data_IF_701380574522
#
_entry.id   IF_701380574522
#
_cell.length_a   1.000
_cell.length_b   1.000
_cell.length_c   1.000
_cell.angle_alpha   90.00
_cell.angle_beta   90.00
_cell.angle_gamma   90.00
#
_symmetry.space_group_name_H-M   'P 1'
#
loop_
_entity.id
_entity.type
_entity.pdbx_description
1 polymer ?
#
# COMPACT_ATOMS: atom_id res chain seq x y z
N UNK A 1 -17.14 0.40 23.86
CA UNK A 1 -16.52 -0.76 24.69
C UNK A 1 -16.62 -2.22 25.02
N UNK A 2 -17.85 -2.50 24.47
CA UNK A 2 -17.88 -3.92 24.60
C UNK A 2 -17.57 -5.13 23.58
N UNK A 3 -17.07 -4.45 21.95
CA UNK A 3 -16.63 -5.30 21.09
C UNK A 3 -15.28 -5.21 21.31
N UNK A 4 -14.37 -3.99 21.54
CA UNK A 4 -12.97 -3.79 22.21
C UNK A 4 -12.27 -5.34 23.10
N UNK A 5 -13.24 -5.25 24.21
CA UNK A 5 -12.85 -6.16 25.06
C UNK A 5 -13.80 -7.92 24.92
N UNK A 6 -14.24 -8.05 23.91
CA UNK A 6 -14.71 -9.05 23.47
C UNK A 6 -13.34 -9.49 22.54
N UNK A 7 -12.83 -9.06 21.71
CA UNK A 7 -11.49 -9.00 20.60
C UNK A 7 -10.36 -9.18 21.36
N UNK A 8 -10.22 -8.54 22.38
CA UNK A 8 -9.19 -9.35 23.32
C UNK A 8 -8.86 -10.13 24.29
N UNK A 9 -9.72 -10.74 24.96
CA UNK A 9 -10.38 -11.95 25.73
C UNK A 9 -10.55 -12.87 24.51
N UNK A 10 -11.02 -12.77 23.20
CA UNK A 10 -10.46 -13.95 21.92
C UNK A 10 -9.62 -14.12 21.71
N UNK A 11 -8.15 -13.13 21.78
CA UNK A 11 -6.89 -13.43 21.46
C UNK A 11 -6.45 -14.18 22.99
N UNK A 12 -6.72 -13.52 24.35
CA UNK A 12 -6.07 -14.09 25.29
C UNK A 12 -6.44 -15.56 25.39
N UNK A 13 -7.84 -16.09 25.32
CA UNK A 13 -8.49 -17.29 25.30
C UNK A 13 -7.63 -18.32 23.83
N UNK A 14 -7.28 -17.61 23.45
CA UNK A 14 -6.74 -18.71 22.04
C UNK A 14 -5.05 -18.65 21.91
N UNK A 15 -4.79 -17.59 22.98
CA UNK A 15 -3.23 -17.93 22.89
C UNK A 15 -2.72 -16.84 21.55
N UNK A 16 -3.43 -15.98 21.15
CA UNK A 16 -2.89 -15.41 19.90
C UNK A 16 -1.88 -13.79 20.38
N UNK A 17 -0.80 -13.64 19.85
CA UNK A 17 0.09 -12.74 20.36
C UNK A 17 -0.15 -12.19 19.02
N UNK A 18 -0.48 -10.40 19.16
CA UNK A 18 -0.77 -9.34 18.88
C UNK A 18 0.94 -8.76 18.38
N UNK A 19 0.49 -7.80 16.82
CA UNK A 19 1.92 -7.55 16.33
C UNK A 19 3.23 -8.39 16.15
N UNK A 20 2.91 -9.65 16.52
CA UNK A 20 3.92 -10.29 16.49
C UNK A 20 3.34 -11.61 16.00
N UNK A 21 4.29 -12.58 15.50
CA UNK A 21 3.97 -13.75 14.27
C UNK A 21 3.57 -15.15 15.14
N UNK A 22 2.69 -15.48 15.19
CA UNK A 22 2.39 -17.09 15.66
C UNK A 22 2.75 -17.73 14.61
N UNK A 23 2.90 -18.94 15.18
CA UNK A 23 3.41 -20.03 14.60
C UNK A 23 2.05 -20.83 13.88
N UNK A 24 2.66 -21.40 12.79
CA UNK A 24 1.70 -22.52 12.39
C UNK A 24 1.25 -23.52 13.57
N UNK A 25 0.22 -23.83 13.63
CA UNK A 25 0.24 -24.38 14.67
C UNK A 25 -0.20 -25.95 14.02
N UNK A 26 -0.59 -27.40 15.26
CA UNK A 26 -0.92 -28.10 14.47
C UNK A 26 -2.30 -28.84 14.05
N UNK A 27 -3.11 -27.45 14.81
CA UNK A 27 -4.31 -27.44 13.65
C UNK A 27 -4.90 -26.96 12.44
N UNK A 28 -3.33 -26.41 11.52
CA UNK A 28 -3.28 -26.17 10.27
C UNK A 28 -1.86 -26.71 9.42
N UNK A 29 -1.55 -28.09 10.20
CA UNK A 29 -0.39 -28.83 9.81
C UNK A 29 -0.64 -29.30 8.77
N UNK A 30 -1.87 -30.20 8.31
CA UNK A 30 -2.49 -30.87 7.32
C UNK A 30 -2.51 -29.75 5.72
N UNK A 31 -3.01 -28.48 5.97
CA UNK A 31 -3.27 -27.78 4.87
C UNK A 31 -2.29 -27.04 4.35
N UNK A 32 -2.08 -27.31 3.05
CA UNK A 32 -1.11 -26.77 2.27
C UNK A 32 -0.94 -25.15 2.83
N UNK A 33 -0.23 -24.38 2.26
CA UNK A 33 -0.03 -23.14 2.40
C UNK A 33 0.00 -22.59 1.46
N UNK A 34 0.00 -22.91 -0.11
CA UNK A 34 -0.35 -22.60 -1.21
C UNK A 34 -1.66 -23.36 -1.78
N UNK A 35 -2.86 -22.69 -1.88
CA UNK A 35 -4.15 -23.32 -2.18
C UNK A 35 -4.00 -24.15 -4.03
N UNK A 36 -4.33 -25.19 -3.65
CA UNK A 36 -4.63 -25.82 -5.29
C UNK A 36 -6.13 -25.47 -5.68
N UNK A 37 -6.96 -24.85 -5.05
CA UNK A 37 -7.98 -24.46 -5.30
C UNK A 37 -7.92 -23.04 -6.14
N UNK A 38 -8.57 -22.57 -7.52
CA UNK A 38 -8.65 -21.41 -7.75
C UNK A 38 -9.21 -20.12 -6.96
N UNK A 39 -8.89 -19.04 -6.94
CA UNK A 39 -9.63 -18.00 -5.85
C UNK A 39 -9.38 -18.12 -4.89
N UNK A 40 -8.33 -18.83 -4.40
CA UNK A 40 -7.45 -18.83 -3.07
C UNK A 40 -6.68 -18.16 -2.79
N UNK A 41 -6.45 -16.92 -1.83
CA UNK A 41 -5.23 -16.52 -1.44
C UNK A 41 -4.22 -17.65 -0.51
N UNK A 42 -3.01 -17.28 -0.98
CA UNK A 42 -1.94 -18.09 0.12
C UNK A 42 -2.38 -17.71 1.51
N UNK A 43 -2.30 -19.01 2.43
CA UNK A 43 -2.06 -19.38 3.57
C UNK A 43 -3.75 -18.78 4.32
N UNK A 44 -5.01 -18.17 3.31
CA UNK A 44 -6.34 -18.59 3.66
C UNK A 44 -6.74 -19.79 4.42
N UNK A 45 -6.47 -20.80 3.82
CA UNK A 45 -7.48 -22.18 4.18
C UNK A 45 -6.62 -22.46 5.60
N UNK A 46 -4.98 -22.47 6.03
CA UNK A 46 -4.45 -21.97 7.33
C UNK A 46 -4.92 -21.29 7.88
N UNK A 47 -5.27 -19.93 8.00
CA UNK A 47 -5.95 -18.93 8.97
C UNK A 47 -7.53 -19.55 9.41
N UNK A 48 -8.37 -20.11 8.31
CA UNK A 48 -9.88 -20.71 8.55
C UNK A 48 -9.80 -21.33 9.91
N UNK A 49 -8.19 -22.64 9.47
CA UNK A 49 -8.09 -23.37 10.70
C UNK A 49 -7.75 -23.00 12.07
N UNK A 50 -6.59 -22.25 12.16
CA UNK A 50 -6.09 -21.56 13.42
C UNK A 50 -7.29 -21.01 13.96
N UNK A 51 -8.10 -19.59 13.00
CA UNK A 51 -9.05 -19.26 14.27
C UNK A 51 -10.09 -19.49 14.00
N UNK A 52 -10.52 -20.80 14.24
CA UNK A 52 -11.60 -21.60 13.97
C UNK A 52 -12.94 -21.07 13.45
N UNK A 53 -12.51 -20.63 12.11
CA UNK A 53 -13.65 -20.02 11.19
C UNK A 53 -14.38 -20.72 10.60
N UNK A 54 -15.78 -20.82 10.61
CA UNK A 54 -17.07 -21.61 10.25
C UNK A 54 -17.27 -20.81 9.10
N UNK A 55 -17.30 -19.60 8.84
CA UNK A 55 -18.14 -18.70 7.74
C UNK A 55 -17.46 -19.16 6.40
N UNK A 56 -18.29 -18.85 5.54
CA UNK A 56 -17.61 -19.21 3.93
C UNK A 56 -16.45 -18.06 3.71
N UNK A 57 -15.48 -18.59 2.94
CA UNK A 57 -14.28 -17.75 2.36
C UNK A 57 -15.13 -17.19 1.35
N UNK A 58 -14.51 -15.42 1.11
CA UNK A 58 -14.47 -14.58 0.55
C UNK A 58 -14.70 -15.31 -1.47
N UNK A 59 -15.08 -15.08 -2.21
CA UNK A 59 -15.06 -15.23 -3.70
C UNK A 59 -13.86 -14.32 -4.43
N UNK A 60 -13.90 -14.28 -5.58
CA UNK A 60 -13.17 -13.79 -6.50
C UNK A 60 -13.84 -12.62 -6.74
N UNK A 61 -14.90 -11.71 -6.05
CA UNK A 61 -14.94 -10.51 -5.99
C UNK A 61 -15.23 -9.81 -4.56
N UNK A 62 -15.13 -10.28 -3.75
CA UNK A 62 -15.38 -10.05 -2.82
C UNK A 62 -13.81 -9.20 -1.81
N UNK A 63 -14.09 -8.19 -1.31
CA UNK A 63 -12.86 -6.95 -0.75
C UNK A 63 -12.96 -7.61 0.79
N UNK A 64 -13.26 -8.86 1.06
CA UNK A 64 -13.15 -9.43 2.38
C UNK A 64 -12.48 -10.86 1.61
N UNK A 65 -11.47 -11.21 2.80
CA UNK A 65 -11.09 -12.64 2.35
C UNK A 65 -11.76 -13.79 3.29
N UNK A 66 -11.84 -13.57 4.24
CA UNK A 66 -12.32 -14.01 5.42
C UNK A 66 -13.69 -13.18 6.07
N UNK A 67 -14.65 -14.05 7.11
CA UNK A 67 -15.51 -12.93 7.69
C UNK A 67 -15.32 -14.10 9.08
N UNK A 68 -14.88 -13.22 10.46
CA UNK A 68 -14.96 -14.17 11.54
C UNK A 68 -16.06 -13.17 12.89
N UNK A 69 -16.55 -14.31 13.31
CA UNK A 69 -17.86 -13.66 14.05
C UNK A 69 -17.10 -12.83 15.70
N UNK A 70 -16.19 -12.50 16.07
CA UNK A 70 -15.60 -11.90 16.86
C UNK A 70 -14.69 -11.00 16.38
N UNK A 71 -14.11 -11.37 15.17
CA UNK A 71 -12.84 -9.92 14.95
C UNK A 71 -13.08 -9.11 13.63
N UNK A 72 -14.27 -9.27 13.16
CA UNK A 72 -15.21 -9.25 12.27
C UNK A 72 -14.86 -9.53 10.98
N UNK A 73 -14.63 -8.16 9.25
CA UNK A 73 -14.05 -9.02 8.21
C UNK A 73 -12.49 -9.10 8.56
N UNK A 74 -11.63 -9.85 7.63
CA UNK A 74 -10.23 -9.74 7.53
C UNK A 74 -9.89 -9.74 5.98
N UNK A 75 -8.63 -9.43 6.09
CA UNK A 75 -8.46 -9.24 4.45
C UNK A 75 -6.50 -9.94 5.00
N UNK A 76 -6.58 -10.90 3.91
CA UNK A 76 -5.25 -11.72 4.03
C UNK A 76 -4.23 -11.37 3.15
N UNK A 77 -3.29 -11.09 3.53
CA UNK A 77 -1.77 -10.54 2.59
C UNK A 77 -0.86 -11.41 3.07
N UNK A 78 -0.37 -12.56 1.51
CA UNK A 78 0.62 -13.25 1.55
C UNK A 78 2.29 -12.52 1.80
N UNK A 79 2.98 -12.44 2.67
CA UNK A 79 4.13 -11.73 2.42
C UNK A 79 5.47 -12.81 1.96
N UNK A 80 5.45 -13.76 1.90
CA UNK A 80 6.31 -14.49 1.93
C UNK A 80 7.61 -13.95 1.04
N UNK A 81 7.02 -13.41 -0.28
CA UNK A 81 8.72 -13.33 -1.12
C UNK A 81 8.28 -11.42 -1.47
N UNK A 82 7.75 -10.65 -0.44
CA UNK A 82 7.60 -9.31 -0.85
C UNK A 82 7.10 -9.01 -1.82
N UNK A 83 5.81 -9.62 -1.98
CA UNK A 83 5.08 -9.67 -3.71
C UNK A 83 3.70 -9.30 -3.44
N UNK A 84 3.41 -8.58 -1.92
CA UNK A 84 1.99 -8.52 -1.59
C UNK A 84 1.48 -6.70 -2.12
N UNK A 85 0.46 -6.95 -2.87
CA UNK A 85 -0.13 -5.74 -3.64
C UNK A 85 -1.58 -5.59 -2.19
N UNK A 86 -1.84 -4.06 -2.41
CA UNK A 86 -3.71 -4.06 -2.34
C UNK A 86 -4.72 -4.61 -3.29
N UNK A 87 -5.86 -4.89 -2.90
CA UNK A 87 -6.31 -5.28 -3.27
C UNK A 87 -7.62 -3.88 -4.12
N UNK A 88 -8.91 -4.16 -4.72
CA UNK A 88 -8.86 -3.28 -5.78
C UNK A 88 -9.37 -2.04 -5.47
N UNK A 89 -9.79 -1.69 -3.77
CA UNK A 89 -10.15 -0.54 -3.33
C UNK A 89 -8.60 0.32 -3.14
N UNK A 90 -7.57 -0.10 -2.68
CA UNK A 90 -6.44 0.48 -2.47
C UNK A 90 -5.39 0.69 -3.80
N UNK A 91 -5.89 -0.08 -4.89
CA UNK A 91 -5.30 0.53 -6.78
C UNK A 91 -6.20 1.85 -6.58
N UNK A 92 -7.37 1.70 -6.41
CA UNK A 92 -8.22 2.75 -6.90
C UNK A 92 -7.66 4.28 -6.20
N UNK A 93 -7.70 4.31 -4.55
CA UNK A 93 -7.45 5.27 -3.83
C UNK A 93 -6.19 5.66 -4.31
N UNK A 94 -4.94 4.54 -4.75
CA UNK A 94 -3.61 4.97 -5.28
C UNK A 94 -4.11 5.93 -7.15
N UNK A 95 -4.95 5.27 -7.64
CA UNK A 95 -5.36 5.93 -8.75
C UNK A 95 -5.75 7.30 -8.56
N UNK A 96 -6.31 7.73 -7.75
CA UNK A 96 -6.83 9.11 -7.42
C UNK A 96 -5.73 10.16 -6.52
N UNK A 97 -4.26 9.55 -6.36
CA UNK A 97 -3.58 10.07 -5.78
C UNK A 97 -2.51 10.63 -7.54
N UNK A 98 -2.40 9.19 -8.12
CA UNK A 98 -2.23 9.48 -9.44
C UNK A 98 -2.81 10.65 -10.38
N UNK A 99 -3.88 11.05 -10.29
CA UNK A 99 -5.03 11.53 -11.04
C UNK A 99 -4.57 13.14 -10.91
N UNK A 100 -4.47 13.21 -9.42
CA UNK A 100 -4.49 14.58 -8.59
C UNK A 100 -3.26 15.32 -8.70
N UNK A 101 -2.33 14.52 -8.36
CA UNK A 101 -0.62 14.73 -8.47
C UNK A 101 -0.18 14.50 -9.47
N UNK A 102 0.25 13.01 -9.50
CA UNK A 102 1.17 12.59 -10.40
C UNK A 102 1.39 13.31 -11.51
N UNK A 103 -0.14 12.85 -12.04
CA UNK A 103 -0.27 13.43 -13.67
C UNK A 103 -0.25 14.96 -14.07
N UNK A 104 -0.91 15.43 -12.96
CA UNK A 104 -0.76 17.24 -13.26
C UNK A 104 0.83 17.59 -13.42
N UNK A 105 1.22 16.72 -12.39
CA UNK A 105 3.01 17.57 -12.09
C UNK A 105 3.49 16.98 -13.60
N UNK A 106 3.31 15.45 -14.08
CA UNK A 106 4.15 15.33 -15.16
C UNK A 106 3.39 15.86 -16.70
N UNK A 107 2.03 16.96 -16.53
CA UNK A 107 1.91 17.63 -17.32
C UNK A 107 2.16 19.07 -17.40
N UNK A 108 2.62 19.28 -16.07
CA UNK A 108 3.00 21.18 -15.93
C UNK A 108 4.79 20.73 -16.31
N UNK A 109 5.21 19.42 -16.12
CA UNK A 109 7.03 19.75 -16.36
C UNK A 109 6.63 19.64 -18.04
N UNK A 110 6.32 18.54 -18.79
CA UNK A 110 6.21 18.80 -20.13
C UNK A 110 5.88 19.97 -21.03
N UNK A 111 4.62 21.30 -20.13
CA UNK A 111 4.44 21.93 -20.55
C UNK A 111 5.64 23.29 -20.56
N UNK A 112 5.99 23.46 -18.72
CA UNK A 112 6.86 24.47 -18.59
C UNK A 112 8.32 24.19 -18.59
N UNK A 113 8.85 22.60 -18.94
CA UNK A 113 10.65 22.56 -19.36
C UNK A 113 10.91 23.34 -19.85
N UNK A 114 10.53 24.26 -21.08
CA UNK A 114 11.14 25.38 -21.76
C UNK A 114 11.19 26.24 -21.42
N UNK A 115 10.30 26.74 -20.41
CA UNK A 115 10.26 27.96 -20.32
C UNK A 115 10.62 28.48 -18.74
N UNK A 116 10.58 27.34 -17.98
CA UNK A 116 10.85 27.57 -16.29
C UNK A 116 12.22 26.45 -16.03
N UNK A 117 13.36 27.25 -15.59
CA UNK A 117 14.48 26.37 -15.34
C UNK A 117 14.30 24.93 -14.25
N UNK A 118 13.35 25.61 -13.34
CA UNK A 118 12.62 24.90 -12.31
C UNK A 118 12.27 23.38 -12.63
N UNK A 119 11.25 23.44 -13.68
CA UNK A 119 10.41 22.55 -14.56
C UNK A 119 11.60 22.18 -15.49
N UNK A 120 12.76 22.59 -15.93
CA UNK A 120 13.58 21.67 -16.78
C UNK A 120 14.35 20.54 -15.73
N UNK A 121 15.37 20.85 -14.46
CA UNK A 121 15.43 20.49 -13.56
C UNK A 121 14.73 19.21 -13.42
N UNK A 122 13.17 19.23 -12.92
CA UNK A 122 13.17 18.18 -12.32
C UNK A 122 12.44 17.02 -13.61
N UNK A 123 12.41 17.77 -14.78
CA UNK A 123 11.78 16.78 -15.93
C UNK A 123 13.06 16.06 -15.87
N UNK A 124 14.50 16.60 -16.43
CA UNK A 124 15.87 16.26 -16.52
C UNK A 124 15.85 14.97 -15.23
N UNK A 125 15.68 14.84 -13.68
CA UNK A 125 15.33 13.97 -13.35
C UNK A 125 14.65 12.97 -13.28
N UNK A 126 13.24 13.11 -13.45
CA UNK A 126 11.81 12.33 -13.91
C UNK A 126 12.25 11.31 -14.75
N UNK A 127 13.23 12.01 -15.92
CA UNK A 127 13.46 11.52 -17.11
C UNK A 127 15.23 10.40 -16.39
N UNK A 128 15.56 9.98 -15.24
CA UNK A 128 16.38 9.08 -15.07
C UNK A 128 15.55 7.84 -14.20
N UNK A 129 16.43 7.02 -14.39
CA UNK A 129 16.22 5.68 -12.97
C UNK A 129 17.23 5.69 -12.00
N UNK A 130 16.55 5.28 -10.78
CA UNK A 130 17.46 5.52 -9.68
C UNK A 130 17.48 4.07 -9.04
N UNK A 131 18.65 3.84 -8.32
CA UNK A 131 18.97 2.92 -8.02
C UNK A 131 19.18 1.75 -9.30
N UNK A 132 18.65 0.20 -8.67
CA UNK A 132 18.73 -0.19 -9.08
C UNK A 132 17.05 -0.82 -10.46
N UNK A 133 16.54 0.17 -10.40
CA UNK A 133 15.57 0.50 -11.36
C UNK A 133 15.85 0.34 -12.80
N UNK A 134 14.91 -0.38 -13.31
CA UNK A 134 14.91 -0.89 -15.18
C UNK A 134 14.33 0.37 -15.62
N UNK A 135 13.33 1.02 -15.17
CA UNK A 135 12.56 2.48 -15.75
C UNK A 135 12.78 3.45 -15.49
N UNK A 136 13.25 4.86 -16.06
CA UNK A 136 12.42 6.16 -15.66
C UNK A 136 11.79 6.50 -14.83
N UNK A 137 11.84 7.27 -14.07
CA UNK A 137 10.13 8.04 -13.45
C UNK A 137 9.14 7.92 -14.11
N UNK A 138 9.66 8.44 -15.21
CA UNK A 138 8.46 8.72 -16.55
C UNK A 138 7.61 7.52 -17.03
N UNK A 139 8.81 6.67 -17.27
CA UNK A 139 7.99 5.42 -18.11
C UNK A 139 7.15 4.60 -16.75
N UNK A 140 8.08 4.45 -15.60
CA UNK A 140 7.55 4.19 -14.40
C UNK A 140 6.22 4.79 -13.69
N UNK A 141 5.36 5.69 -14.34
CA UNK A 141 4.50 6.72 -14.17
C UNK A 141 3.62 6.04 -14.98
N UNK A 142 3.83 6.22 -16.38
CA UNK A 142 2.72 5.78 -17.16
C UNK A 142 2.58 4.61 -17.47
N UNK A 143 3.34 3.51 -16.30
CA UNK A 143 3.69 1.90 -16.58
C UNK A 143 2.79 2.08 -15.29
N UNK A 144 2.55 2.39 -14.12
CA UNK A 144 2.22 2.59 -12.84
C UNK A 144 2.90 1.63 -12.14
N UNK A 145 4.61 1.57 -12.37
CA UNK A 145 5.53 0.17 -12.06
C UNK A 145 6.82 1.59 -11.35
N UNK A 146 6.79 2.35 -11.05
CA UNK A 146 7.80 2.83 -9.43
C UNK A 146 8.54 1.47 -8.29
N UNK A 147 9.93 1.60 -9.21
CA UNK A 147 10.39 0.93 -7.87
C UNK A 147 11.06 1.99 -6.62
N UNK A 148 11.69 1.30 -5.80
CA UNK A 148 11.71 2.00 -4.29
C UNK A 148 12.29 3.20 -4.25
N UNK A 149 13.52 3.29 -4.83
CA UNK A 149 14.44 4.38 -5.32
C UNK A 149 13.68 5.52 -6.38
N UNK A 150 12.95 5.00 -7.16
CA UNK A 150 12.43 6.00 -8.42
C UNK A 150 11.19 6.54 -7.50
N UNK A 151 10.48 6.06 -6.61
CA UNK A 151 9.51 6.84 -5.88
C UNK A 151 9.79 7.81 -4.74
N UNK A 152 10.85 7.08 -3.97
CA UNK A 152 12.02 8.13 -3.32
C UNK A 152 12.06 9.49 -3.53
N UNK A 153 12.79 9.69 -5.01
CA UNK A 153 12.89 10.52 -5.80
C UNK A 153 11.81 10.90 -6.12
N UNK A 154 11.15 10.32 -6.69
CA UNK A 154 9.74 11.43 -6.82
C UNK A 154 9.17 12.21 -5.39
N UNK A 155 9.21 11.25 -4.87
CA UNK A 155 8.25 12.16 -3.52
C UNK A 155 9.86 13.54 -2.71
N UNK A 156 10.84 13.26 -2.76
CA UNK A 156 11.65 14.23 -3.14
C UNK A 156 11.27 15.43 -3.23
N UNK A 157 11.14 15.25 -5.07
CA UNK A 157 10.59 16.23 -5.98
C UNK A 157 9.69 17.11 -5.42
N UNK A 158 8.80 16.34 -5.52
CA UNK A 158 7.57 16.55 -4.93
C UNK A 158 7.87 17.76 -3.61
N UNK A 159 8.46 17.13 -2.74
CA UNK A 159 8.52 17.69 -1.44
C UNK A 159 9.33 19.29 -1.77
N UNK A 160 10.26 19.21 -2.49
CA UNK A 160 10.87 20.04 -2.74
C UNK A 160 10.14 21.83 -3.53
N UNK A 161 9.13 21.22 -4.38
CA UNK A 161 8.32 22.11 -5.03
C UNK A 161 7.19 22.28 -3.98
N UNK A 162 6.40 22.09 -2.84
CA UNK A 162 6.23 22.86 -1.88
C UNK A 162 7.10 23.95 -1.42
N UNK A 163 8.02 23.98 -1.08
CA UNK A 163 9.24 25.09 -0.77
C UNK A 163 9.02 26.12 -2.05
N UNK A 164 8.74 26.15 -2.92
CA UNK A 164 9.12 26.45 -4.46
C UNK A 164 7.86 28.00 -4.51
N UNK A 165 7.05 27.73 -3.85
CA UNK A 165 5.45 28.51 -3.79
C UNK A 165 6.01 30.10 -3.32
N UNK A 166 7.23 30.39 -3.16
CA UNK A 166 7.49 31.75 -2.84
C UNK A 166 8.18 32.62 -3.65
N UNK A 167 8.30 31.39 -5.14
CA UNK A 167 9.31 32.41 -6.39
C UNK A 167 8.28 32.83 -7.69
N UNK A 168 8.60 34.03 -7.93
CA UNK A 168 7.78 34.43 -9.23
C UNK A 168 7.95 33.77 -10.41
N UNK A 169 7.68 32.66 -10.89
CA UNK A 169 7.82 32.03 -11.84
C UNK A 169 6.25 32.05 -12.28
N UNK A 170 5.68 32.20 -13.55
CA UNK A 170 4.58 32.05 -13.83
C UNK A 170 3.51 30.60 -14.51
N UNK A 171 5.03 29.51 -13.80
CA UNK A 171 4.95 28.01 -14.24
C UNK A 171 4.34 27.50 -12.93
N UNK A 172 4.36 27.93 -11.83
CA UNK A 172 3.69 27.88 -10.25
C UNK A 172 2.23 28.76 -9.65
N UNK A 173 2.05 29.29 -10.88
CA UNK A 173 0.65 30.10 -10.73
C UNK A 173 -0.57 29.42 -11.77
N UNK A 174 0.06 27.93 -12.36
CA UNK A 174 -1.10 27.76 -13.33
C UNK A 174 -1.62 26.86 -12.61
N UNK A 175 -2.65 25.98 -13.34
CA UNK A 175 -3.34 25.49 -12.35
C UNK A 175 -3.17 23.71 -12.28
N UNK A 176 -2.11 23.55 -12.48
CA UNK A 176 -1.55 22.32 -12.56
C UNK A 176 -0.81 22.37 -11.27
N UNK A 177 0.13 23.41 -10.91
CA UNK A 177 0.54 23.86 -9.55
C UNK A 177 -0.82 24.31 -8.14
N UNK A 178 -1.71 25.01 -8.51
CA UNK A 178 -2.83 25.16 -8.11
C UNK A 178 -3.52 23.14 -7.28
N UNK A 179 -3.32 22.66 -8.23
CA UNK A 179 -3.97 21.15 -8.10
C UNK A 179 -3.00 20.32 -7.61
N UNK A 180 -2.01 20.51 -7.34
CA UNK A 180 -0.48 19.52 -6.59
C UNK A 180 -0.67 19.69 -5.65
N UNK A 181 -0.34 21.19 -5.36
CA UNK A 181 -0.61 22.15 -4.02
C UNK A 181 -1.38 21.80 -2.86
N UNK A 182 -3.05 21.25 -3.30
CA UNK A 182 -4.19 21.80 -2.63
C UNK A 182 -3.55 20.36 -2.72
N UNK A 183 -3.94 19.33 -3.16
CA UNK A 183 -4.28 17.98 -2.87
C UNK A 183 -2.77 16.84 -2.50
N UNK A 184 -1.64 17.28 -2.58
CA UNK A 184 -0.66 17.19 -1.15
C UNK A 184 -1.23 17.98 -0.28
N UNK A 185 -1.29 18.86 0.23
CA UNK A 185 -1.49 19.87 1.14
C UNK A 185 -0.60 19.59 2.26
N UNK A 186 -0.85 18.92 3.75
CA UNK A 186 0.50 19.05 4.24
C UNK A 186 1.48 17.33 3.81
N UNK A 187 1.04 16.70 3.25
CA UNK A 187 1.67 15.36 3.48
C UNK A 187 2.58 15.60 2.31
N UNK A 188 3.49 14.66 2.60
CA UNK A 188 4.25 13.72 1.47
C UNK A 188 3.52 12.83 0.37
N UNK A 189 4.05 12.71 -0.38
CA UNK A 189 3.31 11.77 -1.82
C UNK A 189 3.84 10.21 -1.20
N UNK A 190 4.76 9.93 -0.44
CA UNK A 190 4.76 8.92 0.43
C UNK A 190 3.76 8.65 1.42
N UNK A 191 3.87 9.77 1.97
CA UNK A 191 2.81 9.38 3.43
C UNK A 191 1.20 9.64 2.67
N UNK A 192 0.47 9.94 1.70
CA UNK A 192 -0.65 9.70 0.86
C UNK A 192 -0.87 8.04 0.73
N UNK A 193 0.42 7.61 0.11
CA UNK A 193 0.48 6.48 -0.38
C UNK A 193 0.44 5.07 1.25
N UNK A 194 1.23 5.81 2.21
CA UNK A 194 1.27 4.88 3.34
C UNK A 194 -0.04 5.10 3.91
N UNK A 195 -1.24 6.26 3.51
CA UNK A 195 -2.27 6.12 4.30
C UNK A 195 -3.17 5.72 3.41
N UNK A 196 -3.34 5.11 1.92
CA UNK A 196 -3.49 4.53 1.19
C UNK A 196 -3.49 2.83 1.59
N UNK A 197 -2.02 2.45 1.98
CA UNK A 197 -2.16 1.07 2.48
C UNK A 197 -2.64 0.66 3.60
N UNK A 198 -2.63 1.61 4.88
CA UNK A 198 -3.38 1.54 6.03
C UNK A 198 -4.69 1.14 5.95
N UNK A 199 -5.10 2.01 4.89
CA UNK A 199 -6.99 1.72 4.73
C UNK A 199 -7.06 0.78 5.09
N UNK A 200 -6.43 0.08 4.33
CA UNK A 200 -7.23 -1.83 4.97
C UNK A 200 -7.02 -2.02 5.93
N UNK A 201 -6.07 -2.03 6.68
CA UNK A 201 -5.94 -2.52 8.52
C UNK A 201 -6.89 -1.68 9.00
N UNK A 202 -7.57 -0.08 8.39
CA UNK A 202 -8.15 0.15 9.09
C UNK A 202 -9.99 -0.23 9.39
N UNK A 203 -10.14 -0.34 7.78
CA UNK A 203 -11.71 -0.98 7.55
C UNK A 203 -11.78 -2.36 7.66
N UNK A 204 -10.33 -3.53 7.46
CA UNK A 204 -10.76 -4.47 8.06
C UNK A 204 -9.76 -5.04 9.23
N UNK A 205 -9.68 -6.35 9.58
CA UNK A 205 -8.70 -7.06 10.39
C UNK A 205 -7.73 -7.62 9.48
N UNK A 206 -6.45 -6.97 9.46
CA UNK A 206 -5.49 -7.01 8.25
C UNK A 206 -4.74 -8.47 8.66
N UNK A 207 -4.60 -9.38 8.11
CA UNK A 207 -3.77 -10.40 9.19
C UNK A 207 -2.73 -10.72 7.71
N UNK A 208 -1.05 -11.02 7.72
CA UNK A 208 -0.03 -10.73 7.39
C UNK A 208 -0.04 -12.43 7.27
N UNK A 209 0.28 -13.24 6.29
CA UNK A 209 0.96 -14.68 6.34
C UNK A 209 2.01 -14.58 6.06
N UNK A 210 2.76 -15.90 6.37
CA UNK A 210 4.35 -15.88 5.63
C UNK A 210 4.19 -17.54 5.87
N UNK A 211 4.83 -18.37 5.11
CA UNK A 211 4.76 -19.86 4.49
C UNK A 211 6.07 -20.27 6.05
N UNK A 212 6.91 -19.60 6.30
CA UNK A 212 7.74 -20.13 7.36
C UNK A 212 7.40 -19.63 8.70
N UNK A 213 7.36 -18.27 8.64
CA UNK A 213 7.09 -17.45 9.87
C UNK A 213 5.90 -17.52 10.54
N UNK A 214 4.82 -17.70 9.47
CA UNK A 214 3.34 -18.13 10.87
C UNK A 214 2.90 -17.00 10.14
N UNK A 215 1.51 -16.59 10.68
CA UNK A 215 0.54 -15.34 10.96
C UNK A 215 0.62 -14.72 12.05
N UNK A 216 0.49 -12.97 11.29
CA UNK A 216 0.48 -12.24 12.45
C UNK A 216 -1.29 -11.22 11.91
N UNK A 217 -1.14 -10.88 13.31
CA UNK A 217 -2.23 -9.58 12.86
C UNK A 217 -2.07 -8.81 13.09
N UNK A 218 -2.11 -7.58 12.61
CA UNK A 218 -1.43 -6.13 12.45
C UNK A 218 -2.67 -5.51 13.02
N UNK A 219 -1.94 -4.92 14.28
CA UNK A 219 -2.66 -4.31 15.07
C UNK A 219 -1.71 -2.75 15.33
N UNK A 220 -0.83 -2.51 14.98
CA UNK A 220 0.37 -1.18 14.97
C UNK A 220 0.03 -1.13 13.21
N UNK A 221 -0.65 -0.25 12.89
CA UNK A 221 -0.63 0.41 11.27
C UNK A 221 0.73 1.03 10.97
N UNK A 222 1.64 1.42 11.58
CA UNK A 222 1.91 2.74 11.62
C UNK A 222 3.19 1.80 11.20
N UNK A 223 3.53 0.67 11.38
CA UNK A 223 4.90 -0.29 10.88
C UNK A 223 4.51 -1.13 9.47
N UNK A 224 2.80 -0.68 9.27
CA UNK A 224 2.85 -0.71 7.36
C UNK A 224 3.43 0.90 6.55
N UNK A 225 3.27 0.01 5.25
CA UNK A 225 3.88 1.56 4.72
C UNK A 225 4.21 0.74 2.93
N UNK A 226 4.25 1.36 1.99
CA UNK A 226 4.05 1.46 0.65
C UNK A 226 5.57 1.64 0.52
N UNK A 227 6.00 0.81 -0.13
CA UNK A 227 7.52 0.83 -0.72
C UNK A 227 8.03 0.93 -1.98
N UNK A 228 6.86 0.90 -2.66
CA UNK A 228 7.23 0.81 -4.10
C UNK A 228 5.68 0.45 -4.62
N UNK A 229 5.50 0.90 -6.52
CA UNK A 229 4.28 0.34 -7.06
C UNK A 229 4.53 -0.64 -7.78
N UNK A 230 4.11 -1.62 -8.33
CA UNK A 230 4.15 -2.63 -9.33
C UNK A 230 2.63 -2.91 -10.11
N UNK A 231 2.59 -3.50 -11.28
CA UNK A 231 1.58 -3.92 -11.55
C UNK A 231 0.26 -2.94 -11.33
N UNK A 232 0.03 -1.92 -11.52
CA UNK A 232 -0.73 -1.20 -11.49
C UNK A 232 -1.27 -0.94 -9.54
N UNK A 233 -0.68 -1.11 -8.67
CA UNK A 233 -0.92 -1.30 -7.22
C UNK A 233 0.32 -1.04 -6.09
N UNK A 234 -0.50 -0.17 -5.40
CA UNK A 234 0.81 0.05 -4.13
C UNK A 234 1.17 -1.55 -3.91
N UNK A 235 2.72 -1.70 -3.46
CA UNK A 235 3.09 -2.69 -2.50
C UNK A 235 2.92 -2.14 -1.04
N UNK A 236 2.44 -3.49 -0.09
CA UNK A 236 2.21 -3.53 0.99
C UNK A 236 3.84 -4.48 1.91
N UNK A 237 4.40 -3.18 2.66
CA UNK A 237 5.02 -3.77 4.13
C UNK A 237 5.15 -3.66 5.09
N UNK A 238 5.06 -4.16 5.77
CA UNK A 238 5.49 -4.14 7.97
C UNK A 238 6.42 -4.61 8.03
N UNK A 239 6.95 -3.67 8.56
CA UNK A 239 8.27 -3.55 9.33
C UNK A 239 8.14 -4.53 10.80
N UNK A 240 8.61 -5.51 11.28
CA UNK A 240 8.47 -6.12 12.21
C UNK A 240 9.37 -6.09 13.20
#
# INVERSE_FOLDING_TARGET
>A
MKLKSRILKYYKDNNIIINNFNKWSDKSKEILFKSRKKCIGNGENKIIKELNIKTKVGGQNSTIDLVHPIIGDISIKDMTRDDCILGADGCNEMRKIFRTIINPFLSWLLKYKSKCEVADKYYNRINKKYGYSRITIIDGIDRYELSSSNLSELNNILNEIKNYKSKEYPSFKSEYMEDILESLGNDSLQELLNKCVRSEATTKTLIIVHEKNGWLIVKDINKLHCPRITRGSPRINYKY
#
